data_IF_910754496220
#
_entry.id   IF_910754496220
#
_cell.length_a   1.000
_cell.length_b   1.000
_cell.length_c   1.000
_cell.angle_alpha   90.00
_cell.angle_beta   90.00
_cell.angle_gamma   90.00
#
_symmetry.space_group_name_H-M   'P 1'
#
loop_
_entity.id
_entity.type
_entity.pdbx_description
1 polymer ?
#
# COMPACT_ATOMS: atom_id res chain seq x y z
N UNK A 1 14.33 -0.34 -18.40
CA UNK A 1 13.10 -1.33 -17.16
C UNK A 1 12.03 -0.92 -17.98
N UNK A 2 11.18 -2.69 -18.66
CA UNK A 2 10.44 -2.68 -18.88
C UNK A 2 8.72 -2.55 -18.07
N UNK A 3 8.12 -1.40 -18.59
CA UNK A 3 6.90 -1.55 -17.08
C UNK A 3 5.72 -2.34 -17.94
N UNK A 4 5.71 -3.36 -16.42
CA UNK A 4 4.42 -4.36 -17.04
C UNK A 4 2.86 -3.94 -15.99
N UNK A 5 2.32 -4.28 -17.03
CA UNK A 5 0.66 -4.55 -16.77
C UNK A 5 0.02 -5.51 -15.72
N UNK A 6 -0.35 -5.76 -14.91
CA UNK A 6 -0.98 -6.50 -13.95
C UNK A 6 -2.70 -6.40 -14.17
N UNK A 7 -3.58 -7.62 -14.64
CA UNK A 7 -4.88 -8.00 -14.31
C UNK A 7 -5.31 -8.05 -13.14
N UNK A 8 -4.19 -8.68 -12.35
CA UNK A 8 -4.48 -9.25 -10.50
C UNK A 8 -3.49 -9.10 -10.10
N UNK A 9 -3.01 -9.15 -8.77
CA UNK A 9 -2.10 -9.62 -8.34
C UNK A 9 -2.17 -9.17 -7.04
N UNK A 10 -1.69 -9.69 -5.87
CA UNK A 10 -1.54 -9.73 -4.35
C UNK A 10 0.19 -8.65 -3.90
N UNK A 11 0.22 -7.89 -3.01
CA UNK A 11 1.05 -7.30 -2.63
C UNK A 11 1.35 -7.84 -0.52
N UNK A 12 2.53 -8.17 -0.15
CA UNK A 12 2.43 -8.79 0.90
C UNK A 12 3.91 -8.28 1.23
N UNK A 13 3.76 -7.95 2.70
CA UNK A 13 4.87 -7.61 3.52
C UNK A 13 6.50 -8.19 3.29
N UNK A 14 7.33 -7.70 3.32
CA UNK A 14 8.93 -8.77 3.69
C UNK A 14 8.67 -9.91 4.04
N UNK A 15 9.08 -11.15 3.67
CA UNK A 15 8.80 -12.47 4.73
C UNK A 15 7.38 -12.62 5.26
N UNK A 16 6.30 -12.16 5.08
CA UNK A 16 5.15 -12.02 4.77
C UNK A 16 4.75 -13.91 5.05
N UNK A 17 3.85 -14.74 6.13
CA UNK A 17 3.63 -14.18 7.19
C UNK A 17 4.46 -13.67 8.45
N UNK A 18 5.66 -13.57 8.21
CA UNK A 18 6.76 -13.10 9.41
C UNK A 18 6.61 -11.70 9.35
N UNK A 19 6.51 -11.00 10.78
CA UNK A 19 6.50 -9.62 11.24
C UNK A 19 7.53 -8.60 10.16
N UNK A 20 6.96 -7.60 9.81
CA UNK A 20 8.00 -6.65 8.83
C UNK A 20 9.41 -6.52 10.02
N UNK A 21 10.54 -5.89 9.19
CA UNK A 21 11.13 -4.60 10.15
C UNK A 21 10.78 -3.39 10.48
N UNK A 22 11.46 -2.74 11.32
CA UNK A 22 11.21 -1.37 11.58
C UNK A 22 12.07 -0.36 10.50
N UNK A 23 11.71 1.06 10.37
CA UNK A 23 12.02 1.68 9.80
C UNK A 23 12.03 1.67 7.96
N UNK A 24 10.68 0.90 7.58
CA UNK A 24 11.18 0.32 6.19
C UNK A 24 9.96 1.37 5.43
N UNK A 25 10.72 1.63 4.20
CA UNK A 25 9.66 2.58 3.28
C UNK A 25 9.67 1.19 2.12
N UNK A 26 8.64 1.24 1.88
CA UNK A 26 8.14 -0.06 0.77
C UNK A 26 7.36 0.72 -0.26
N UNK A 27 7.23 0.74 -1.40
CA UNK A 27 7.04 1.62 -2.57
C UNK A 27 6.89 1.06 -3.56
N UNK A 28 5.04 0.77 -4.18
CA UNK A 28 4.79 -0.49 -5.19
C UNK A 28 4.28 1.18 -5.87
N UNK A 29 4.27 0.98 -7.93
CA UNK A 29 3.47 1.55 -8.42
C UNK A 29 3.26 0.37 -8.97
N UNK A 30 1.74 0.40 -9.14
CA UNK A 30 0.51 0.12 -9.54
C UNK A 30 0.48 -0.13 -11.13
N UNK A 31 0.06 -1.21 -12.07
CA UNK A 31 -0.66 -0.67 -13.55
C UNK A 31 -1.37 -1.98 -13.78
N UNK A 32 -2.87 -1.38 -14.10
CA UNK A 32 -3.51 -2.41 -15.14
C UNK A 32 -3.79 -2.12 -16.40
N UNK A 33 -4.37 -2.91 -16.97
CA UNK A 33 -4.17 -3.07 -18.30
C UNK A 33 -4.46 -1.34 -18.82
N UNK A 34 -4.70 -0.94 -20.12
CA UNK A 34 -4.72 0.35 -20.45
C UNK A 34 -6.84 -0.07 -20.54
N UNK A 35 -7.03 1.77 -20.26
CA UNK A 35 -8.55 1.84 -20.42
C UNK A 35 -9.39 0.76 -18.98
N UNK A 36 -8.20 0.25 -17.78
CA UNK A 36 -8.87 -0.23 -16.38
C UNK A 36 -8.72 0.26 -15.54
N UNK A 37 -9.39 0.57 -14.38
CA UNK A 37 -9.62 0.96 -13.32
C UNK A 37 -8.96 -0.18 -12.04
N UNK A 38 -8.06 -0.13 -10.81
CA UNK A 38 -7.94 -0.78 -10.04
C UNK A 38 -8.18 -0.80 -8.81
N UNK A 39 -9.46 -2.01 -8.80
CA UNK A 39 -10.04 -2.23 -7.38
C UNK A 39 -8.85 -2.60 -6.46
N UNK A 40 -8.87 -2.25 -5.39
CA UNK A 40 -7.56 -2.47 -4.41
C UNK A 40 -8.20 -2.37 -3.04
N UNK A 41 -7.83 -4.10 -2.20
CA UNK A 41 -8.75 -4.68 -1.35
C UNK A 41 -7.34 -5.26 -0.50
N UNK A 42 -7.88 -5.35 0.48
CA UNK A 42 -6.91 -5.73 1.62
C UNK A 42 -7.39 -6.70 2.11
N UNK A 43 -6.56 -8.19 2.64
CA UNK A 43 -6.64 -9.20 3.58
C UNK A 43 -6.69 -8.84 4.75
N UNK A 44 -4.91 -8.70 4.70
CA UNK A 44 -4.53 -8.58 6.44
C UNK A 44 -3.78 -7.44 6.24
N UNK A 45 -4.28 -6.62 7.51
CA UNK A 45 -3.55 -4.95 7.96
C UNK A 45 -3.56 -5.25 9.34
N UNK A 46 -2.39 -6.02 9.81
CA UNK A 46 -1.49 -5.80 11.01
C UNK A 46 -0.40 -4.96 11.51
N UNK A 47 -0.87 -3.70 11.76
CA UNK A 47 -0.23 -3.08 12.16
C UNK A 47 0.44 -2.74 13.86
N UNK A 48 1.17 -2.83 14.71
CA UNK A 48 1.60 -2.48 15.90
C UNK A 48 -0.01 -1.00 16.25
N UNK A 49 -0.04 -1.60 17.38
CA UNK A 49 -0.92 -0.39 17.80
C UNK A 49 -0.18 0.92 18.42
N UNK A 50 -0.60 2.09 17.88
CA UNK A 50 0.45 3.03 18.28
C UNK A 50 -0.21 4.51 18.41
N UNK A 51 -0.04 5.52 19.50
CA UNK A 51 -0.53 6.45 19.42
C UNK A 51 0.45 8.19 18.49
N UNK A 52 -0.11 8.62 17.54
CA UNK A 52 1.20 9.86 17.18
C UNK A 52 1.45 9.54 15.98
N UNK A 53 1.76 10.25 15.52
CA UNK A 53 2.38 10.49 13.91
C UNK A 53 3.49 9.43 13.38
N UNK A 54 4.31 8.92 14.19
CA UNK A 54 5.45 7.80 14.34
C UNK A 54 5.01 6.30 13.68
N UNK A 55 3.23 6.32 13.90
CA UNK A 55 2.88 5.07 13.73
C UNK A 55 2.86 4.49 12.00
N UNK A 56 3.01 3.00 12.44
CA UNK A 56 2.75 2.19 10.92
C UNK A 56 1.63 2.67 10.25
N UNK A 57 2.29 2.72 8.80
CA UNK A 57 0.70 3.20 7.61
C UNK A 57 0.94 2.68 6.41
N UNK A 58 -0.13 2.33 5.60
CA UNK A 58 -0.01 2.57 4.43
C UNK A 58 -0.73 3.60 3.66
N UNK A 59 -0.59 3.92 2.59
CA UNK A 59 -1.14 5.19 2.11
C UNK A 59 -1.36 4.75 0.72
N UNK A 60 -2.61 4.92 -0.39
CA UNK A 60 -2.57 4.34 -1.90
C UNK A 60 -3.19 6.14 -2.17
N UNK A 61 -2.26 6.59 -3.10
CA UNK A 61 -2.40 7.57 -3.97
C UNK A 61 -3.36 7.39 -5.80
N UNK A 62 -4.40 7.94 -5.72
CA UNK A 62 -4.63 7.90 -7.22
C UNK A 62 -3.70 8.17 -8.65
N UNK A 63 -2.54 7.80 -9.01
CA UNK A 63 -1.72 7.68 -9.79
C UNK A 63 -0.26 7.53 -9.55
N UNK A 64 0.49 7.55 -9.98
CA UNK A 64 2.27 6.84 -9.87
C UNK A 64 3.16 7.53 -9.32
N UNK A 65 2.28 8.92 -7.95
CA UNK A 65 3.03 9.38 -7.70
C UNK A 65 2.40 9.96 -6.53
N UNK A 66 3.38 10.64 -5.33
CA UNK A 66 2.75 11.51 -4.18
C UNK A 66 2.01 12.96 -4.39
N UNK A 67 2.16 13.34 -5.64
CA UNK A 67 1.13 14.50 -6.61
C UNK A 67 -0.18 14.08 -6.74
N UNK A 68 -0.36 12.75 -7.03
CA UNK A 68 -1.41 12.57 -7.08
C UNK A 68 -2.44 13.04 -5.99
N UNK A 69 -3.94 12.63 -6.35
CA UNK A 69 -4.57 12.35 -5.03
C UNK A 69 -4.45 10.91 -4.22
N UNK A 70 -4.39 11.43 -2.87
CA UNK A 70 -4.30 10.68 -1.93
C UNK A 70 -5.59 9.90 -1.76
N UNK A 71 -6.42 8.79 -1.78
CA UNK A 71 -7.06 8.06 -1.67
C UNK A 71 -7.88 7.75 0.02
N UNK A 72 -6.56 7.18 0.31
CA UNK A 72 -6.57 7.07 1.94
C UNK A 72 -5.19 6.58 2.43
N UNK A 73 -4.91 6.65 3.78
CA UNK A 73 -4.04 6.57 4.72
C UNK A 73 -4.97 5.25 5.82
N UNK A 74 -4.45 4.12 6.02
CA UNK A 74 -5.06 3.24 7.16
C UNK A 74 -3.90 2.46 7.73
N UNK A 75 -4.94 2.28 9.06
CA UNK A 75 -4.20 1.97 10.15
C UNK A 75 -4.33 0.28 10.04
N UNK A 76 -3.98 -0.28 11.17
CA UNK A 76 -4.07 -1.73 11.73
C UNK A 76 -5.64 -1.84 11.84
N UNK A 77 -6.46 -3.29 10.99
CA UNK A 77 -7.22 -3.61 11.02
C UNK A 77 -8.50 -3.12 10.13
N UNK A 78 -8.01 -1.87 9.31
CA UNK A 78 -9.10 -1.42 8.68
C UNK A 78 -9.15 -2.28 7.72
N UNK A 79 -10.29 -2.58 7.13
CA UNK A 79 -10.96 -2.86 6.08
C UNK A 79 -10.66 -1.98 4.79
N UNK A 80 -10.45 -2.33 3.37
CA UNK A 80 -10.22 -1.27 2.26
C UNK A 80 -10.70 -2.11 1.45
N UNK A 81 -11.86 -1.25 0.55
CA UNK A 81 -12.33 -1.40 -0.89
C UNK A 81 -12.52 -0.03 -1.33
N UNK A 82 -11.07 0.30 -1.93
CA UNK A 82 -11.08 1.31 -2.87
C UNK A 82 -11.10 0.55 -4.93
N UNK A 83 -11.48 2.00 -5.43
CA UNK A 83 -11.44 2.17 -6.71
C UNK A 83 -10.28 3.38 -7.34
N UNK A 84 -9.61 2.94 -8.01
CA UNK A 84 -8.80 4.46 -8.63
C UNK A 84 -9.33 4.80 -10.18
N UNK A 85 -9.50 6.38 -10.04
CA UNK A 85 -10.22 6.59 -11.34
C UNK A 85 -8.92 6.59 -12.28
N UNK A 86 -7.83 6.16 -12.44
CA UNK A 86 -6.95 5.98 -13.56
C UNK A 86 -6.28 4.56 -13.36
N UNK A 87 -5.23 4.17 -14.63
CA UNK A 87 -4.41 2.98 -14.96
C UNK A 87 -3.57 2.74 -13.65
N UNK A 88 -3.54 3.47 -12.44
CA UNK A 88 -2.26 3.30 -11.80
C UNK A 88 -2.47 3.46 -10.51
N UNK A 89 -1.90 3.07 -9.57
CA UNK A 89 -1.81 3.11 -8.07
C UNK A 89 -0.53 3.09 -7.41
N UNK A 90 -0.37 4.16 -6.53
CA UNK A 90 0.88 4.26 -5.87
C UNK A 90 0.65 3.82 -4.58
N UNK A 91 0.91 2.89 -3.85
CA UNK A 91 0.90 2.30 -2.62
C UNK A 91 2.37 2.32 -1.61
N UNK A 92 2.26 3.37 -0.90
CA UNK A 92 3.40 3.38 -0.14
C UNK A 92 3.21 2.61 1.47
N UNK A 93 3.75 2.03 2.26
CA UNK A 93 3.80 1.65 3.32
C UNK A 93 4.95 2.13 4.57
N UNK A 94 4.93 2.91 5.28
CA UNK A 94 5.91 3.32 6.06
C UNK A 94 5.88 2.36 7.46
N UNK A 95 6.91 1.66 7.81
CA UNK A 95 6.86 0.89 9.13
C UNK A 95 7.82 2.60 10.17
N UNK A 96 7.20 2.54 11.56
CA UNK A 96 7.85 3.04 12.40
C UNK A 96 9.67 2.20 12.68
N UNK A 97 10.17 2.92 14.07
CA UNK A 97 11.29 2.22 14.26
C UNK A 97 12.01 1.07 14.47
N UNK A 98 11.13 0.72 15.74
CA UNK A 98 10.68 -0.83 16.30
C UNK A 98 10.12 -1.60 15.38
N UNK A 99 9.44 -1.77 14.15
CA UNK A 99 8.25 -2.23 13.26
C UNK A 99 7.55 -2.96 13.87
N UNK A 100 7.51 -4.52 13.69
CA UNK A 100 6.28 -5.53 14.29
C UNK A 100 7.53 -6.31 14.78
N UNK A 101 8.09 -6.69 15.88
CA UNK A 101 8.93 -7.25 16.22
C UNK A 101 7.81 -8.46 16.83
#
# INVERSE_FOLDING_TARGET
FKEAAYEKGSISSFQYPKPYPGNLQCTWIIKSLSGSVIKFTTENLDFPTCNGATCDYLEVYDGASKNHPKLARFKSGQEIDLVSSHDRLLIVFKSQVLGKS
#
